data_IF_178560760861
#
_entry.id   IF_178560760861
#
_cell.length_a   1.000
_cell.length_b   1.000
_cell.length_c   1.000
_cell.angle_alpha   90.00
_cell.angle_beta   90.00
_cell.angle_gamma   90.00
#
_symmetry.space_group_name_H-M   'P 1'
#
loop_
_entity.id
_entity.type
_entity.pdbx_description
1 polymer ?
#
# COMPACT_ATOMS: atom_id res chain seq x y z
N UNK A 1 -19.84 5.65 68.78
CA UNK A 1 -20.85 5.69 67.95
C UNK A 1 -20.00 6.31 66.40
N UNK A 2 -19.09 5.42 66.15
CA UNK A 2 -18.61 5.91 64.70
C UNK A 2 -19.22 5.49 63.54
N UNK A 3 -19.79 5.86 62.83
CA UNK A 3 -19.98 5.70 61.35
C UNK A 3 -18.70 5.79 60.22
N UNK A 4 -19.38 4.35 59.67
CA UNK A 4 -18.29 4.07 58.48
C UNK A 4 -19.00 4.46 57.34
N UNK A 5 -18.14 5.33 56.48
CA UNK A 5 -18.18 5.78 55.23
C UNK A 5 -18.21 4.99 54.38
N UNK A 6 -19.01 4.10 53.03
CA UNK A 6 -18.18 3.02 52.05
C UNK A 6 -18.19 4.02 50.98
N UNK A 7 -16.39 4.06 50.65
CA UNK A 7 -16.61 4.50 49.57
C UNK A 7 -16.73 3.82 48.52
N UNK A 8 -17.59 3.67 47.19
CA UNK A 8 -18.18 3.19 46.17
C UNK A 8 -16.90 3.10 45.03
N UNK A 9 -16.01 2.75 45.22
CA UNK A 9 -15.05 2.86 43.72
C UNK A 9 -16.01 2.19 42.51
N UNK A 10 -16.44 3.28 41.58
CA UNK A 10 -16.67 3.26 40.52
C UNK A 10 -15.57 2.95 39.41
N UNK A 11 -15.40 1.44 39.41
CA UNK A 11 -14.39 1.07 38.26
C UNK A 11 -14.97 1.53 37.05
N UNK A 12 -14.62 2.44 36.37
CA UNK A 12 -15.19 2.45 34.69
C UNK A 12 -14.27 1.49 34.26
N UNK A 13 -15.15 0.59 33.70
CA UNK A 13 -14.78 -0.35 32.64
C UNK A 13 -14.53 0.33 31.59
N UNK A 14 -13.38 0.84 30.84
CA UNK A 14 -13.25 0.95 29.32
C UNK A 14 -13.39 0.14 28.70
N UNK A 15 -14.71 -0.45 28.72
CA UNK A 15 -14.45 -1.83 27.30
C UNK A 15 -14.40 -0.49 25.94
N UNK A 16 -12.98 -1.14 25.31
CA UNK A 16 -12.33 -0.97 23.92
C UNK A 16 -14.19 -0.70 23.45
N UNK A 17 -14.54 -0.05 22.45
CA UNK A 17 -15.73 -0.70 21.98
C UNK A 17 -14.77 -0.81 20.51
N UNK A 18 -14.94 -2.29 20.05
CA UNK A 18 -13.87 -2.89 19.00
C UNK A 18 -15.42 -3.13 18.24
N UNK A 19 -15.45 -2.99 16.86
CA UNK A 19 -16.37 -3.30 16.36
C UNK A 19 -17.34 -4.08 15.74
N UNK A 20 -18.71 -4.28 15.68
CA UNK A 20 -19.52 -5.90 15.89
C UNK A 20 -19.22 -5.81 14.51
N UNK A 21 -19.09 -7.27 14.07
CA UNK A 21 -19.29 -8.11 12.64
C UNK A 21 -20.25 -8.24 11.92
N UNK A 22 -20.96 -8.40 11.04
CA UNK A 22 -21.84 -9.53 10.53
C UNK A 22 -20.75 -10.61 10.73
N UNK A 23 -21.51 -11.90 11.10
CA UNK A 23 -21.13 -13.50 11.18
C UNK A 23 -20.93 -13.95 9.79
N UNK A 24 -19.64 -14.47 9.60
CA UNK A 24 -18.92 -15.09 8.45
C UNK A 24 -19.61 -16.28 8.03
N UNK A 25 -20.66 -16.90 7.14
CA UNK A 25 -21.09 -17.65 7.06
C UNK A 25 -19.95 -19.00 5.90
N UNK A 26 -19.44 -20.03 6.56
CA UNK A 26 -18.08 -20.83 6.45
C UNK A 26 -18.66 -21.52 4.98
N UNK A 27 -19.80 -22.23 4.79
CA UNK A 27 -21.11 -22.62 4.10
C UNK A 27 -21.00 -22.22 2.69
N UNK A 28 -20.66 -20.87 2.74
CA UNK A 28 -20.67 -20.19 1.23
C UNK A 28 -19.10 -20.27 0.83
N UNK A 29 -18.39 -20.38 1.69
CA UNK A 29 -16.86 -21.15 1.10
C UNK A 29 -16.81 -22.44 -0.14
N UNK A 30 -16.77 -21.60 -1.20
CA UNK A 30 -16.82 -23.09 -2.10
C UNK A 30 -15.51 -23.70 -2.17
N UNK A 31 -15.85 -24.80 -2.01
CA UNK A 31 -14.39 -26.09 -1.90
C UNK A 31 -14.15 -26.08 -3.46
N UNK A 32 -13.03 -25.79 -3.82
CA UNK A 32 -12.70 -25.68 -4.91
C UNK A 32 -11.32 -26.34 -4.95
N UNK A 33 -10.91 -27.61 -5.69
CA UNK A 33 -10.24 -27.85 -5.59
C UNK A 33 -8.41 -27.05 -6.00
N UNK A 34 -7.52 -26.93 -4.97
CA UNK A 34 -6.53 -26.38 -4.87
C UNK A 34 -5.61 -26.38 -6.03
N UNK A 35 -5.28 -27.70 -6.39
CA UNK A 35 -5.05 -27.86 -8.07
C UNK A 35 -5.07 -27.50 -9.41
N UNK A 36 -6.64 -26.52 -9.26
CA UNK A 36 -7.21 -26.77 -10.08
C UNK A 36 -7.34 -24.58 -10.31
N UNK A 37 -6.48 -24.33 -9.54
CA UNK A 37 -6.25 -22.50 -9.25
C UNK A 37 -5.53 -22.05 -10.36
N UNK A 38 -5.88 -21.70 -11.71
CA UNK A 38 -5.27 -21.13 -12.72
C UNK A 38 -5.41 -20.15 -12.81
N UNK A 39 -4.35 -19.20 -13.12
CA UNK A 39 -4.63 -17.58 -13.54
C UNK A 39 -5.32 -17.25 -14.38
N UNK A 40 -4.92 -18.14 -15.60
CA UNK A 40 -5.87 -18.14 -16.83
C UNK A 40 -7.47 -18.54 -17.06
N UNK A 41 -7.92 -19.26 -16.13
CA UNK A 41 -8.95 -20.00 -16.02
C UNK A 41 -10.06 -18.89 -14.74
N UNK A 42 -10.96 -19.24 -15.24
CA UNK A 42 -12.10 -18.63 -14.61
C UNK A 42 -12.66 -19.47 -13.53
N UNK A 43 -13.00 -18.80 -12.09
CA UNK A 43 -14.08 -19.73 -11.36
C UNK A 43 -14.79 -20.89 -11.41
N UNK A 44 -15.72 -20.72 -12.93
CA UNK A 44 -16.72 -21.17 -13.51
C UNK A 44 -15.86 -22.32 -14.18
N UNK A 45 -14.82 -22.36 -14.74
CA UNK A 45 -13.58 -23.15 -15.71
C UNK A 45 -13.42 -22.35 -17.01
N UNK A 46 -14.04 -20.93 -17.33
CA UNK A 46 -13.51 -20.63 -19.01
C UNK A 46 -12.40 -20.01 -18.64
N UNK A 47 -11.69 -20.07 -19.76
CA UNK A 47 -10.57 -19.86 -20.50
C UNK A 47 -10.07 -18.58 -21.13
N UNK A 48 -9.11 -18.14 -20.36
CA UNK A 48 -8.38 -16.33 -20.88
C UNK A 48 -7.83 -16.98 -21.88
N UNK A 49 -7.72 -16.34 -22.94
CA UNK A 49 -6.74 -16.46 -24.65
C UNK A 49 -6.21 -15.39 -25.23
N UNK A 50 -6.86 -14.48 -24.48
CA UNK A 50 -6.38 -12.83 -24.83
C UNK A 50 -6.29 -11.31 -24.02
N UNK A 51 -6.21 -11.36 -24.28
CA UNK A 51 -6.37 -9.16 -23.07
C UNK A 51 -7.47 -8.98 -23.39
N UNK A 52 -8.23 -9.35 -23.97
CA UNK A 52 -9.84 -8.68 -24.21
C UNK A 52 -9.86 -9.64 -23.05
N UNK A 53 -10.33 -11.27 -23.03
CA UNK A 53 -11.42 -11.95 -22.42
C UNK A 53 -10.65 -11.41 -20.70
N UNK A 54 -9.14 -11.52 -20.60
CA UNK A 54 -8.50 -10.79 -19.49
C UNK A 54 -9.38 -9.79 -18.76
N UNK A 55 -9.09 -8.88 -19.43
CA UNK A 55 -9.89 -7.12 -19.56
C UNK A 55 -11.44 -7.20 -19.01
N UNK A 56 -12.00 -7.89 -19.81
CA UNK A 56 -13.58 -8.34 -19.87
C UNK A 56 -14.03 -8.89 -18.65
N UNK A 57 -13.99 -10.22 -18.14
CA UNK A 57 -14.14 -10.95 -17.22
C UNK A 57 -13.02 -11.39 -16.16
N UNK A 58 -11.93 -12.00 -16.97
CA UNK A 58 -11.03 -12.98 -15.49
C UNK A 58 -10.97 -11.19 -14.48
N UNK A 59 -9.99 -9.95 -15.20
CA UNK A 59 -9.68 -8.86 -14.00
C UNK A 59 -10.65 -8.87 -13.42
N UNK A 60 -11.70 -8.36 -13.49
CA UNK A 60 -13.51 -8.15 -12.47
C UNK A 60 -13.54 -9.53 -11.74
N UNK A 61 -13.69 -10.66 -11.96
CA UNK A 61 -13.69 -12.01 -11.43
C UNK A 61 -12.74 -11.61 -9.86
N UNK A 62 -11.27 -11.81 -10.36
CA UNK A 62 -10.58 -11.91 -9.36
C UNK A 62 -10.37 -10.73 -7.97
N UNK A 63 -10.70 -9.30 -9.02
CA UNK A 63 -11.01 -8.00 -8.39
C UNK A 63 -12.13 -8.05 -7.31
N UNK A 64 -13.13 -8.74 -7.75
CA UNK A 64 -14.45 -8.98 -6.87
C UNK A 64 -13.96 -9.88 -5.64
N UNK A 65 -13.10 -10.64 -6.30
CA UNK A 65 -12.87 -12.01 -5.03
C UNK A 65 -12.22 -11.36 -3.47
N UNK A 66 -11.09 -9.94 -4.57
CA UNK A 66 -9.96 -9.79 -3.45
C UNK A 66 -11.19 -8.68 -2.74
N UNK A 67 -11.85 -7.79 -3.15
CA UNK A 67 -12.97 -7.14 -2.44
C UNK A 67 -13.70 -8.17 -1.39
N UNK A 68 -14.53 -9.21 -1.89
CA UNK A 68 -15.25 -9.88 -1.01
C UNK A 68 -14.40 -10.29 0.09
N UNK A 69 -13.59 -10.77 -0.10
CA UNK A 69 -12.82 -12.02 0.91
C UNK A 69 -11.69 -11.54 1.77
N UNK A 70 -10.64 -10.57 0.88
CA UNK A 70 -9.12 -10.15 1.54
C UNK A 70 -9.08 -8.67 1.71
N UNK A 71 -9.38 -7.79 0.95
CA UNK A 71 -9.32 -6.81 1.25
C UNK A 71 -10.49 -5.68 1.55
N UNK A 72 -11.50 -6.23 1.48
CA UNK A 72 -12.95 -5.66 1.93
C UNK A 72 -13.23 -4.88 0.67
N UNK A 73 -14.62 -4.34 0.25
CA UNK A 73 -15.00 -3.75 -0.10
C UNK A 73 -15.30 -2.21 -0.14
N UNK A 74 -14.16 -1.35 -0.78
CA UNK A 74 -14.13 0.05 -0.59
C UNK A 74 -15.35 0.50 -0.80
N UNK A 75 -15.92 1.20 -0.17
CA UNK A 75 -17.18 2.45 -0.06
C UNK A 75 -16.70 3.49 -1.31
N UNK A 76 -17.54 3.86 -2.47
CA UNK A 76 -17.72 4.88 -3.11
C UNK A 76 -17.49 6.31 -2.55
N UNK A 77 -16.66 6.95 -2.74
CA UNK A 77 -16.36 8.32 -2.02
C UNK A 77 -17.26 9.19 -3.72
N UNK A 78 -18.34 9.35 -3.04
CA UNK A 78 -18.82 10.21 -3.98
C UNK A 78 -18.07 11.31 -4.40
N UNK A 79 -18.02 12.30 -5.84
CA UNK A 79 -18.47 11.71 -6.75
C UNK A 79 -17.06 11.16 -7.33
N UNK A 80 -17.34 10.25 -8.44
CA UNK A 80 -16.40 9.40 -8.98
C UNK A 80 -15.41 10.20 -9.78
N UNK A 81 -15.44 11.72 -9.97
CA UNK A 81 -14.86 12.47 -10.65
C UNK A 81 -14.33 12.98 -9.54
N UNK A 82 -12.79 12.60 -9.51
CA UNK A 82 -11.55 13.43 -8.42
C UNK A 82 -11.97 14.94 -8.52
N UNK A 83 -12.57 15.58 -9.18
CA UNK A 83 -12.59 17.04 -9.36
C UNK A 83 -13.74 17.36 -9.03
N UNK A 84 -14.54 16.88 -8.89
CA UNK A 84 -15.79 17.14 -7.63
C UNK A 84 -15.98 16.62 -6.18
N UNK A 85 -14.81 15.85 -5.95
CA UNK A 85 -14.51 15.55 -4.67
C UNK A 85 -14.44 16.80 -3.67
N UNK A 86 -15.20 16.85 -2.60
CA UNK A 86 -14.93 17.73 -1.55
C UNK A 86 -13.78 17.79 -0.41
N UNK A 87 -12.49 17.38 -1.28
CA UNK A 87 -11.56 17.75 -0.60
C UNK A 87 -10.85 19.50 -0.79
N UNK A 88 -10.22 19.79 0.28
CA UNK A 88 -9.44 21.14 0.13
C UNK A 88 -8.33 20.68 0.90
N UNK A 89 -7.96 21.56 -0.19
CA UNK A 89 -6.05 21.50 -0.16
C UNK A 89 -5.45 23.38 0.50
N UNK A 90 -4.41 22.92 1.28
CA UNK A 90 -4.51 24.18 2.13
C UNK A 90 -2.44 24.12 2.17
N UNK A 91 -2.30 24.47 1.11
CA UNK A 91 -0.22 24.65 1.20
C UNK A 91 -0.22 25.50 2.43
N UNK A 92 0.73 24.64 3.90
CA UNK A 92 1.10 24.95 4.82
C UNK A 92 2.55 25.80 4.95
N UNK A 93 3.44 25.30 4.26
CA UNK A 93 4.94 25.80 3.56
C UNK A 93 5.02 25.32 2.09
N UNK A 94 6.01 26.22 1.69
CA UNK A 94 6.62 26.40 0.68
C UNK A 94 8.26 26.94 0.81
N UNK A 95 9.11 25.96 0.73
CA UNK A 95 10.57 25.75 0.59
C UNK A 95 11.02 25.59 -0.29
N UNK A 96 12.53 26.21 -0.71
CA UNK A 96 13.33 25.71 -1.78
C UNK A 96 14.52 25.48 -1.28
N UNK A 97 15.05 24.21 -1.75
CA UNK A 97 16.66 24.13 -0.87
C UNK A 97 17.35 23.55 -1.95
N UNK A 98 18.77 22.94 -1.55
CA UNK A 98 19.27 21.99 -2.83
C UNK A 98 19.62 20.69 -2.08
N UNK A 99 19.50 19.58 -3.21
CA UNK A 99 19.73 18.30 -2.94
C UNK A 99 21.15 18.36 -3.90
N UNK A 100 22.34 17.88 -3.29
CA UNK A 100 23.38 17.33 -4.21
C UNK A 100 23.84 18.51 -5.42
N UNK A 101 23.49 19.53 -5.35
CA UNK A 101 23.32 21.09 -6.47
C UNK A 101 22.47 20.97 -7.05
N UNK A 102 21.21 19.88 -7.39
CA UNK A 102 20.16 20.29 -8.24
C UNK A 102 18.97 21.06 -6.75
N UNK A 103 18.16 22.18 -7.06
CA UNK A 103 17.45 23.08 -6.58
C UNK A 103 15.99 22.22 -6.36
N UNK A 104 15.54 22.28 -5.29
CA UNK A 104 14.65 21.31 -5.26
C UNK A 104 13.12 22.12 -4.38
N UNK A 105 12.19 21.82 -4.99
CA UNK A 105 10.66 22.56 -4.37
C UNK A 105 10.14 21.77 -3.38
N UNK A 106 9.82 21.84 -2.26
CA UNK A 106 9.20 21.61 -1.07
C UNK A 106 7.68 22.26 -0.95
N UNK A 107 6.74 21.36 -0.43
CA UNK A 107 5.78 21.78 -0.38
C UNK A 107 5.14 21.14 0.81
N UNK A 108 4.78 21.24 1.72
CA UNK A 108 4.07 20.59 2.87
C UNK A 108 2.32 21.25 2.82
N UNK A 109 1.47 20.13 2.56
CA UNK A 109 0.40 20.29 2.13
C UNK A 109 -0.55 19.83 3.12
N UNK A 110 -2.09 20.66 3.91
CA UNK A 110 -2.68 19.88 4.65
C UNK A 110 -3.91 19.52 3.79
N UNK A 111 -4.28 18.00 3.54
CA UNK A 111 -5.86 17.80 2.59
C UNK A 111 -7.00 17.59 3.78
N UNK A 112 -8.09 18.49 3.54
CA UNK A 112 -9.13 18.12 4.43
C UNK A 112 -10.30 17.57 3.49
N UNK A 113 -10.27 16.54 4.11
CA UNK A 113 -11.57 15.50 3.38
C UNK A 113 -12.99 15.44 4.16
N UNK A 114 -13.98 15.58 3.60
CA UNK A 114 -15.34 16.25 4.46
C UNK A 114 -16.16 15.55 3.48
N UNK A 115 -16.95 14.93 4.49
CA UNK A 115 -18.45 13.94 3.72
C UNK A 115 -19.41 14.29 5.23
N UNK A 116 -20.18 14.39 5.12
CA UNK A 116 -21.70 14.39 5.78
C UNK A 116 -21.40 14.77 7.09
N UNK A 117 -20.31 16.46 7.35
CA UNK A 117 -20.06 16.38 8.45
C UNK A 117 -19.17 15.90 9.48
N UNK A 118 -18.27 14.96 8.35
CA UNK A 118 -17.51 14.57 8.98
C UNK A 118 -16.27 15.12 8.48
N UNK A 119 -14.93 14.98 9.37
CA UNK A 119 -13.45 15.59 8.36
C UNK A 119 -12.67 14.50 8.44
N UNK A 120 -11.55 14.24 7.89
CA UNK A 120 -10.42 13.75 7.95
C UNK A 120 -9.17 14.89 7.73
N UNK A 121 -7.75 15.05 8.29
CA UNK A 121 -7.03 16.05 7.91
C UNK A 121 -5.87 14.75 7.39
N UNK A 122 -5.00 15.01 6.40
CA UNK A 122 -3.82 14.00 6.00
C UNK A 122 -2.77 15.49 5.52
N UNK A 123 -1.69 14.92 5.90
CA UNK A 123 -0.58 15.56 5.39
C UNK A 123 0.33 15.20 4.57
N UNK A 124 0.51 16.23 3.30
CA UNK A 124 1.55 15.70 2.48
C UNK A 124 2.64 16.47 2.34
N UNK A 125 3.99 15.67 2.00
CA UNK A 125 5.27 16.28 1.85
C UNK A 125 5.69 16.11 0.52
N UNK A 126 5.93 17.30 -0.28
CA UNK A 126 5.73 17.07 -1.96
C UNK A 126 7.26 17.46 -2.05
N UNK A 127 7.99 16.92 -2.96
CA UNK A 127 9.45 17.24 -3.03
C UNK A 127 9.54 17.08 -4.48
N UNK A 128 9.98 17.69 -5.40
CA UNK A 128 10.30 18.01 -6.71
C UNK A 128 11.17 18.75 -7.28
N UNK A 129 11.99 17.69 -8.12
CA UNK A 129 13.85 18.30 -8.80
C UNK A 129 12.60 19.82 -10.04
N UNK A 130 13.63 20.82 -9.38
CA UNK A 130 13.05 22.43 -10.31
C UNK A 130 13.79 22.67 -11.60
N UNK A 131 14.76 21.29 -11.91
CA UNK A 131 15.66 21.34 -12.85
C UNK A 131 14.93 20.76 -14.45
N UNK A 132 13.47 20.03 -13.69
CA UNK A 132 13.17 18.71 -14.53
C UNK A 132 11.58 19.14 -14.46
N UNK A 133 11.32 19.47 -16.11
CA UNK A 133 9.94 19.32 -16.59
C UNK A 133 8.84 17.88 -16.98
N UNK A 134 7.91 17.72 -15.77
CA UNK A 134 7.02 16.97 -15.60
C UNK A 134 7.99 15.89 -15.20
N UNK A 135 8.38 15.67 -13.78
CA UNK A 135 9.92 14.33 -13.13
C UNK A 135 8.30 12.98 -12.99
N UNK A 136 9.09 12.44 -13.07
CA UNK A 136 8.51 10.44 -12.39
C UNK A 136 8.29 10.97 -11.13
N UNK A 137 7.17 11.05 -10.54
CA UNK A 137 6.84 11.04 -9.15
C UNK A 137 6.48 9.62 -8.34
N UNK A 138 6.93 9.32 -7.64
CA UNK A 138 6.88 8.45 -6.86
C UNK A 138 5.98 8.37 -5.70
N UNK A 139 4.95 7.93 -5.42
CA UNK A 139 3.92 7.77 -4.42
C UNK A 139 4.21 7.06 -3.27
N UNK A 140 4.19 7.17 -2.35
CA UNK A 140 4.52 6.65 -1.28
C UNK A 140 3.88 6.87 0.43
N UNK A 141 3.00 5.84 0.99
CA UNK A 141 2.97 6.42 2.74
C UNK A 141 4.29 5.87 3.41
N UNK A 142 4.47 7.01 4.47
CA UNK A 142 5.14 6.79 5.42
C UNK A 142 4.48 6.24 6.69
N UNK A 143 5.60 5.66 7.78
CA UNK A 143 5.29 4.73 9.06
C UNK A 143 5.32 6.00 10.08
N UNK A 144 6.52 6.69 10.22
CA UNK A 144 6.61 7.51 11.19
C UNK A 144 5.78 8.82 11.05
N UNK A 145 5.64 9.07 10.66
CA UNK A 145 5.23 11.05 9.40
C UNK A 145 6.23 11.49 9.23
N UNK A 146 5.86 12.80 8.52
CA UNK A 146 6.38 13.22 7.21
C UNK A 146 7.89 14.22 8.21
N UNK A 147 8.02 14.38 9.04
CA UNK A 147 8.95 14.70 9.58
C UNK A 147 10.38 13.50 9.66
N UNK A 148 9.81 12.39 10.31
CA UNK A 148 11.34 11.54 10.05
C UNK A 148 11.91 11.33 8.82
N UNK A 149 11.50 12.10 7.54
CA UNK A 149 12.37 11.55 6.73
C UNK A 149 12.88 12.63 5.98
N UNK A 150 13.21 13.74 6.50
CA UNK A 150 14.03 14.71 6.14
C UNK A 150 14.16 15.85 7.66
N UNK A 151 15.16 16.55 7.68
CA UNK A 151 15.19 17.52 8.83
C UNK A 151 14.15 18.87 8.75
N UNK A 152 14.09 18.88 7.59
CA UNK A 152 12.73 20.17 7.24
C UNK A 152 11.93 20.52 8.47
N UNK A 153 12.23 21.63 8.90
CA UNK A 153 11.40 22.19 9.81
C UNK A 153 10.05 22.15 9.58
N UNK A 154 9.71 22.71 8.26
CA UNK A 154 8.41 23.05 7.48
C UNK A 154 7.65 21.56 7.61
N UNK A 155 8.33 20.69 7.75
CA UNK A 155 7.78 18.97 7.79
C UNK A 155 6.78 18.67 8.97
N UNK A 156 5.66 18.46 8.88
CA UNK A 156 4.39 18.38 10.17
C UNK A 156 5.18 17.28 10.96
N UNK A 157 4.72 17.58 12.04
CA UNK A 157 4.78 16.25 13.10
C UNK A 157 3.42 15.29 12.97
N UNK A 158 3.49 14.46 13.24
CA UNK A 158 1.90 13.10 13.09
C UNK A 158 1.72 13.75 15.11
N UNK A 159 0.56 13.65 14.77
CA UNK A 159 -0.43 13.47 15.96
C UNK A 159 -1.19 12.17 16.49
N UNK A 160 -1.25 11.64 15.25
CA UNK A 160 -1.46 9.89 15.42
C UNK A 160 -0.23 8.91 15.71
N UNK A 161 -0.98 7.87 16.58
CA UNK A 161 -0.24 6.66 16.62
C UNK A 161 0.99 6.47 16.16
N UNK A 162 1.95 6.46 16.69
CA UNK A 162 3.44 6.21 16.05
C UNK A 162 4.19 4.58 16.80
N UNK A 163 4.16 3.18 16.22
CA UNK A 163 4.49 2.03 16.85
C UNK A 163 6.24 2.90 17.33
N UNK A 164 6.49 1.84 18.46
CA UNK A 164 8.05 1.84 18.89
C UNK A 164 8.88 0.96 17.66
N UNK A 165 10.05 1.88 17.50
CA UNK A 165 10.61 1.37 16.40
C UNK A 165 12.36 2.20 16.63
N UNK A 166 13.23 1.43 16.68
CA UNK A 166 14.83 1.91 17.01
C UNK A 166 15.09 2.73 16.03
N UNK A 167 15.53 4.11 17.04
CA UNK A 167 16.15 5.35 16.29
C UNK A 167 14.71 6.24 16.17
N UNK A 168 13.82 5.43 16.06
CA UNK A 168 12.21 6.93 16.58
C UNK A 168 12.14 6.94 17.94
N UNK A 169 12.20 8.45 18.19
CA UNK A 169 11.93 8.78 19.55
C UNK A 169 10.68 9.61 19.93
N UNK A 170 9.96 7.99 20.38
CA UNK A 170 8.35 8.64 20.79
C UNK A 170 8.25 8.77 22.48
N UNK A 171 7.03 9.93 22.57
CA UNK A 171 6.51 9.95 24.17
C UNK A 171 4.96 9.47 23.53
N UNK A 172 4.53 8.64 24.56
CA UNK A 172 3.35 8.27 24.53
C UNK A 172 2.58 7.79 23.21
N UNK A 173 3.58 7.28 22.21
CA UNK A 173 3.44 7.25 20.85
C UNK A 173 3.33 7.68 19.86
N UNK A 174 3.77 8.86 20.46
CA UNK A 174 3.89 10.29 19.16
C UNK A 174 5.01 10.40 19.00
N UNK A 175 5.65 10.84 18.26
CA UNK A 175 6.68 10.85 17.72
C UNK A 175 7.62 12.65 18.32
N UNK A 176 8.38 12.57 18.49
CA UNK A 176 8.91 13.80 19.03
C UNK A 176 10.20 14.61 18.12
N UNK A 177 10.27 15.86 18.20
CA UNK A 177 11.18 16.62 17.48
C UNK A 177 12.75 15.97 17.32
N UNK A 178 13.26 15.29 18.26
CA UNK A 178 14.15 14.34 18.32
C UNK A 178 13.90 13.23 17.40
N UNK A 179 13.05 12.56 16.54
CA UNK A 179 12.69 12.14 15.64
C UNK A 179 12.93 13.06 13.97
N UNK A 180 12.86 14.21 13.69
CA UNK A 180 13.00 14.35 12.89
C UNK A 180 14.17 14.17 12.02
N UNK A 181 14.09 13.48 10.66
CA UNK A 181 14.71 12.98 9.98
C UNK A 181 15.55 11.46 10.12
N UNK A 182 15.19 11.01 11.02
CA UNK A 182 15.37 9.51 11.72
C UNK A 182 15.21 8.67 11.05
N UNK A 183 14.31 8.59 9.63
CA UNK A 183 14.36 7.65 8.33
C UNK A 183 14.16 8.42 7.50
N UNK A 184 15.16 9.41 7.15
CA UNK A 184 15.95 9.59 5.95
C UNK A 184 16.01 8.66 5.55
N UNK A 185 17.05 7.78 5.60
CA UNK A 185 17.57 6.25 4.71
C UNK A 185 16.72 5.65 4.15
N UNK A 186 15.50 5.89 4.75
CA UNK A 186 13.87 4.73 3.88
C UNK A 186 13.82 5.99 2.21
N UNK A 187 14.20 7.06 2.67
CA UNK A 187 13.60 8.32 1.44
C UNK A 187 14.67 8.80 1.35
N UNK A 188 15.95 8.63 0.41
CA UNK A 188 16.92 8.98 -0.18
C UNK A 188 16.55 10.07 -1.26
N UNK A 189 15.89 11.12 -0.52
CA UNK A 189 16.30 12.24 -1.81
C UNK A 189 17.29 12.58 -2.12
N UNK A 190 18.60 12.25 -2.32
CA UNK A 190 19.91 12.40 -2.79
C UNK A 190 19.70 11.63 -4.49
N UNK A 191 19.27 10.03 -3.54
CA UNK A 191 18.90 9.31 -4.55
C UNK A 191 17.60 9.87 -5.86
N UNK A 192 16.74 10.04 -5.31
CA UNK A 192 15.35 10.51 -5.97
C UNK A 192 15.38 11.57 -6.64
N UNK A 193 15.83 12.49 -6.44
CA UNK A 193 16.05 13.47 -6.90
C UNK A 193 16.93 13.91 -7.67
N UNK A 194 18.60 13.13 -7.18
CA UNK A 194 19.60 13.77 -7.95
C UNK A 194 19.22 13.01 -9.27
N UNK A 195 18.36 12.10 -9.66
CA UNK A 195 18.14 11.35 -11.29
C UNK A 195 16.95 11.88 -11.56
N UNK A 196 16.34 13.25 -11.05
CA UNK A 196 15.35 13.60 -12.07
C UNK A 196 14.08 13.27 -11.31
N UNK A 197 14.02 12.67 -10.54
CA UNK A 197 12.48 12.33 -10.09
C UNK A 197 12.17 13.17 -8.91
N UNK A 198 11.03 12.77 -8.52
CA UNK A 198 9.55 13.40 -7.83
C UNK A 198 9.53 12.51 -6.54
N UNK A 199 9.06 13.25 -5.11
CA UNK A 199 8.67 12.25 -3.83
C UNK A 199 7.25 13.24 -3.26
N UNK A 200 5.76 12.42 -3.48
CA UNK A 200 4.97 12.63 -2.44
C UNK A 200 4.77 11.52 -1.34
N UNK A 201 4.30 12.05 -0.17
CA UNK A 201 4.64 11.00 0.75
C UNK A 201 3.28 11.31 1.93
N UNK A 202 2.78 10.88 2.59
CA UNK A 202 2.39 11.47 3.59
C UNK A 202 1.90 10.06 4.64
N UNK A 203 2.15 10.10 5.69
CA UNK A 203 2.05 9.41 7.28
C UNK A 203 0.47 8.57 6.95
N UNK A 204 0.71 7.23 6.85
CA UNK A 204 -0.30 6.66 6.56
C UNK A 204 -1.51 6.09 7.49
N UNK A 205 -1.27 6.61 8.92
CA UNK A 205 -1.87 6.91 10.05
C UNK A 205 -2.81 7.73 10.03
N UNK A 206 -2.48 8.61 9.07
CA UNK A 206 -2.97 10.18 8.35
C UNK A 206 -4.61 9.49 8.12
N UNK A 207 -4.83 8.31 7.41
CA UNK A 207 -5.61 7.76 6.81
C UNK A 207 -6.44 6.58 7.50
N UNK A 208 -5.84 5.84 8.33
CA UNK A 208 -6.40 4.90 8.98
C UNK A 208 -4.93 4.54 9.79
N UNK A 209 -5.34 5.18 11.38
CA UNK A 209 -4.21 4.60 12.19
C UNK A 209 -4.41 3.17 12.69
N UNK A 210 -3.11 2.75 12.63
CA UNK A 210 -2.60 0.87 12.48
C UNK A 210 -3.21 0.36 14.03
N UNK A 211 -4.02 0.76 14.48
CA UNK A 211 -4.77 -0.14 15.61
C UNK A 211 -6.03 -0.58 15.39
N UNK A 212 -6.16 -1.48 16.38
CA UNK A 212 -7.57 -2.33 16.63
C UNK A 212 -9.30 -1.13 16.90
N UNK A 213 -8.65 0.08 17.08
CA UNK A 213 -9.78 0.72 16.97
C UNK A 213 -9.58 2.08 16.76
N UNK A 214 -8.85 1.76 15.10
CA UNK A 214 -8.47 2.86 13.85
C UNK A 214 -9.52 3.28 13.22
N UNK A 215 -10.54 2.68 13.13
CA UNK A 215 -11.30 2.71 12.61
C UNK A 215 -12.82 3.63 12.77
N UNK A 216 -12.53 4.61 14.11
CA UNK A 216 -13.14 5.21 14.93
C UNK A 216 -12.40 6.53 14.09
N UNK A 217 -11.37 6.57 13.68
CA UNK A 217 -10.55 8.00 13.83
C UNK A 217 -10.22 8.09 12.34
N UNK A 218 -9.79 7.02 11.10
CA UNK A 218 -9.74 7.32 10.27
C UNK A 218 -10.53 7.38 8.60
N UNK A 219 -10.26 6.83 7.92
CA UNK A 219 -10.98 6.84 6.56
C UNK A 219 -12.32 6.01 6.84
N UNK A 220 -12.26 4.82 7.22
CA UNK A 220 -13.52 4.20 7.96
C UNK A 220 -14.70 4.82 8.50
N UNK A 221 -14.40 5.61 10.19
CA UNK A 221 -15.26 6.97 10.15
C UNK A 221 -15.38 8.17 9.23
N UNK A 222 -14.99 8.22 7.83
CA UNK A 222 -15.31 9.02 7.03
C UNK A 222 -16.59 8.96 6.13
N UNK A 223 -15.98 7.50 5.62
CA UNK A 223 -16.88 6.62 4.17
C UNK A 223 -18.16 6.13 5.20
N UNK A 224 -18.13 5.60 6.24
CA UNK A 224 -18.47 4.25 6.79
C UNK A 224 -20.35 4.96 7.59
N UNK A 225 -19.43 6.25 8.68
CA UNK A 225 -20.18 6.86 9.36
C UNK A 225 -20.90 5.84 10.35
N UNK A 226 -21.49 5.04 10.89
CA UNK A 226 -21.83 4.22 11.57
C UNK A 226 -20.92 3.22 11.59
N UNK A 227 -19.62 2.78 12.64
CA UNK A 227 -18.62 2.04 12.61
C UNK A 227 -19.14 0.57 13.84
N UNK A 228 -20.13 1.10 14.72
CA UNK A 228 -20.65 0.22 15.39
C UNK A 228 -20.96 -1.23 14.75
N UNK A 229 -21.48 -1.09 13.52
CA UNK A 229 -21.62 -2.48 13.00
C UNK A 229 -21.14 -2.60 11.08
N UNK A 230 -20.15 -3.60 11.11
CA UNK A 230 -19.47 -3.70 9.78
C UNK A 230 -19.97 -5.20 9.00
N UNK A 231 -20.12 -4.90 7.92
CA UNK A 231 -20.41 -6.08 7.01
C UNK A 231 -19.60 -6.64 7.07
N UNK A 232 -19.04 -8.26 6.95
CA UNK A 232 -17.97 -9.30 6.83
C UNK A 232 -17.19 -8.72 5.68
N UNK A 233 -17.74 -8.41 4.45
CA UNK A 233 -16.81 -7.83 3.48
C UNK A 233 -16.50 -5.93 3.57
N UNK A 234 -16.35 -5.44 4.57
CA UNK A 234 -15.99 -4.51 5.02
C UNK A 234 -14.82 -4.13 4.75
N UNK A 235 -14.38 -2.87 4.08
CA UNK A 235 -12.85 -2.46 3.69
C UNK A 235 -11.51 -2.36 5.17
N UNK A 236 -10.69 -3.49 5.06
CA UNK A 236 -10.04 -3.33 6.37
C UNK A 236 -8.54 -1.94 6.11
N UNK A 237 -7.73 -1.58 6.80
CA UNK A 237 -6.95 -0.58 6.96
C UNK A 237 -5.90 -0.86 5.86
N UNK A 238 -5.43 -2.12 5.05
CA UNK A 238 -5.44 -2.02 4.48
C UNK A 238 -5.56 -1.35 2.59
N UNK A 239 -6.87 -1.50 2.69
CA UNK A 239 -7.93 -0.43 1.76
C UNK A 239 -8.04 0.50 1.83
N UNK A 240 -7.75 0.53 3.06
CA UNK A 240 -7.58 2.36 3.93
C UNK A 240 -6.53 3.21 3.23
N UNK A 241 -4.98 2.61 3.61
CA UNK A 241 -4.08 3.11 2.75
C UNK A 241 -4.18 2.88 1.04
N UNK A 242 -4.59 2.06 0.54
CA UNK A 242 -4.40 1.95 -0.86
C UNK A 242 -5.18 3.42 -1.18
N UNK A 243 -6.34 3.21 -0.73
CA UNK A 243 -7.06 5.05 -0.85
C UNK A 243 -6.21 6.28 -0.66
N UNK A 244 -5.63 6.06 0.70
CA UNK A 244 -4.60 7.17 0.98
C UNK A 244 -3.56 7.53 -0.27
N UNK A 245 -3.03 6.55 -1.20
CA UNK A 245 -2.60 6.69 -2.38
C UNK A 245 -3.24 7.04 -3.51
N UNK A 246 -4.09 6.40 -3.66
CA UNK A 246 -5.11 7.16 -4.58
C UNK A 246 -5.38 8.87 -4.59
N UNK A 247 -5.60 9.52 -2.78
CA UNK A 247 -6.10 10.30 -3.15
C UNK A 247 -4.41 11.69 -3.09
N UNK A 248 -3.30 10.71 -2.28
CA UNK A 248 -1.89 11.25 -3.15
C UNK A 248 -1.61 11.27 -4.89
N UNK A 249 -2.39 10.73 -5.66
CA UNK A 249 -2.33 10.75 -6.97
C UNK A 249 -3.12 11.75 -7.33
N UNK A 250 -4.92 11.78 -6.64
CA UNK A 250 -5.38 12.74 -7.42
C UNK A 250 -5.17 14.68 -6.83
N UNK A 251 -4.22 14.68 -5.66
CA UNK A 251 -3.12 15.49 -5.67
C UNK A 251 -2.50 16.50 -6.64
N UNK A 252 -1.89 15.61 -7.17
CA UNK A 252 -0.63 15.17 -8.16
C UNK A 252 -1.35 15.62 -9.87
N UNK A 253 -2.27 15.28 -9.94
CA UNK A 253 -3.17 15.42 -10.85
C UNK A 253 -3.98 17.35 -11.11
N UNK A 254 -4.07 17.45 -9.83
CA UNK A 254 -4.43 19.15 -9.42
C UNK A 254 -3.19 19.94 -9.33
N UNK A 255 -1.73 19.51 -9.27
CA UNK A 255 -0.88 20.48 -8.85
C UNK A 255 -0.65 20.83 -10.21
N UNK A 256 -0.19 21.95 -10.96
CA UNK A 256 0.00 22.48 -12.11
C UNK A 256 1.82 21.93 -12.47
N UNK A 257 2.61 21.93 -11.40
CA UNK A 257 3.60 21.71 -11.85
C UNK A 257 3.98 19.91 -11.99
N UNK A 258 3.23 19.59 -11.84
CA UNK A 258 3.09 17.68 -11.72
C UNK A 258 1.85 17.43 -12.69
N UNK A 259 1.18 17.85 -12.98
CA UNK A 259 -0.03 17.69 -13.94
C UNK A 259 0.82 16.92 -15.26
N UNK A 260 0.45 15.74 -15.48
CA UNK A 260 0.84 14.84 -16.57
C UNK A 260 2.28 13.98 -16.38
N UNK A 261 2.87 14.45 -15.43
CA UNK A 261 3.70 13.87 -14.75
C UNK A 261 3.49 12.04 -14.52
N UNK A 262 4.04 11.28 -14.80
CA UNK A 262 4.21 9.55 -14.48
C UNK A 262 4.34 9.54 -13.47
N UNK A 263 3.67 8.37 -13.07
CA UNK A 263 3.73 8.37 -11.13
C UNK A 263 4.23 6.67 -10.85
N UNK A 264 4.63 6.33 -10.09
CA UNK A 264 5.58 4.80 -9.36
C UNK A 264 4.48 4.94 -8.25
N UNK A 265 3.53 4.30 -7.83
CA UNK A 265 3.55 4.04 -6.39
C UNK A 265 4.14 2.94 -6.10
N UNK A 266 4.58 3.04 -4.60
CA UNK A 266 5.12 2.51 -4.10
C UNK A 266 5.27 2.16 -2.95
N UNK A 267 5.29 1.02 -1.99
CA UNK A 267 5.33 0.75 -0.69
C UNK A 267 6.18 -0.17 -0.06
N UNK A 268 6.14 -0.47 1.06
CA UNK A 268 7.42 -1.64 1.85
C UNK A 268 6.68 -1.98 3.08
N UNK A 269 6.69 -3.03 3.04
CA UNK A 269 6.06 -4.29 4.21
C UNK A 269 4.60 -4.18 4.02
N UNK A 270 3.80 -3.86 5.10
CA UNK A 270 2.07 -3.39 5.04
C UNK A 270 1.77 -2.65 3.92
N UNK A 271 2.82 -1.79 3.84
CA UNK A 271 2.88 -0.50 2.99
C UNK A 271 2.84 -0.78 1.26
N UNK A 272 3.72 -1.76 1.12
CA UNK A 272 4.09 -2.84 -0.12
C UNK A 272 2.49 -3.40 -0.52
N UNK A 273 1.87 -4.13 0.38
CA UNK A 273 0.12 -4.73 0.37
C UNK A 273 -0.88 -3.67 -0.35
N UNK A 274 -0.59 -1.98 0.65
CA UNK A 274 -1.72 -1.30 0.42
C UNK A 274 -1.17 -0.41 -1.03
N UNK A 275 0.32 -0.95 -1.66
CA UNK A 275 0.71 0.12 -2.68
C UNK A 275 0.23 -1.49 -4.28
N UNK A 276 0.13 -2.55 -3.87
CA UNK A 276 0.10 -3.48 -5.08
C UNK A 276 -1.75 -3.28 -5.12
N UNK A 277 -2.64 -2.88 -3.63
CA UNK A 277 -3.82 -3.08 -3.72
C UNK A 277 -4.09 -1.91 -4.70
N UNK A 278 -3.66 -0.45 -4.46
CA UNK A 278 -3.38 0.77 -4.86
C UNK A 278 -3.47 0.66 -6.23
N UNK A 279 -2.03 -0.09 -7.00
CA UNK A 279 -2.46 -0.13 -8.05
C UNK A 279 -3.36 -1.39 -9.05
N UNK A 280 -3.92 -2.28 -8.18
CA UNK A 280 -5.35 -2.91 -8.94
C UNK A 280 -6.17 -2.08 -8.72
N UNK A 281 -6.51 -1.49 -7.95
CA UNK A 281 -7.94 -0.50 -8.21
C UNK A 281 -7.58 0.99 -8.77
N UNK A 282 -6.76 1.17 -9.31
CA UNK A 282 -6.45 2.62 -9.77
C UNK A 282 -5.00 2.59 -10.84
N UNK A 283 -5.65 2.46 -12.05
CA UNK A 283 -4.99 2.78 -13.26
C UNK A 283 -3.85 3.83 -13.69
N UNK A 284 -4.41 4.94 -12.75
CA UNK A 284 -3.82 6.37 -12.82
C UNK A 284 -1.86 6.18 -12.23
N UNK A 285 -1.96 5.06 -11.70
CA UNK A 285 -0.31 5.40 -11.38
C UNK A 285 0.22 4.57 -13.15
N UNK A 286 1.33 4.71 -13.11
CA UNK A 286 2.00 3.93 -14.08
C UNK A 286 3.10 3.13 -14.12
N UNK A 287 3.13 3.00 -12.61
CA UNK A 287 4.34 1.91 -12.51
C UNK A 287 3.90 1.59 -10.52
N UNK A 288 4.08 0.25 -10.23
CA UNK A 288 3.61 -0.16 -9.45
C UNK A 288 5.05 -0.86 -8.73
N UNK A 289 5.25 -0.61 -6.93
CA UNK A 289 6.48 -1.18 -6.62
C UNK A 289 6.07 -1.47 -5.38
N UNK A 290 6.53 -2.66 -5.30
CA UNK A 290 6.32 -3.67 -3.96
C UNK A 290 7.28 -3.97 -3.70
N UNK A 291 7.91 -3.36 -2.18
CA UNK A 291 9.17 -3.76 -1.40
C UNK A 291 8.45 -4.63 -0.24
N UNK A 292 9.14 -6.25 0.11
CA UNK A 292 9.16 -6.95 1.36
C UNK A 292 7.41 -6.93 1.84
N UNK A 293 7.11 -7.17 1.02
CA UNK A 293 5.32 -7.09 0.91
C UNK A 293 4.38 -8.61 2.00
N UNK A 294 5.60 -9.97 1.78
CA UNK A 294 4.85 -11.07 2.46
C UNK A 294 3.18 -11.18 2.34
N UNK A 295 2.91 -11.97 2.96
CA UNK A 295 1.43 -12.40 2.93
C UNK A 295 0.40 -11.21 2.62
N UNK A 296 -0.67 -11.55 1.65
CA UNK A 296 -1.30 -11.04 0.86
C UNK A 296 -0.77 -9.65 0.47
N UNK A 297 0.54 -10.02 0.31
CA UNK A 297 1.02 -8.45 -0.75
C UNK A 297 1.92 -9.46 -2.09
N UNK A 298 3.06 -9.60 -2.31
CA UNK A 298 3.42 -10.50 -3.25
C UNK A 298 3.65 -12.45 -2.76
N UNK A 299 4.00 -12.09 -1.47
CA UNK A 299 4.13 -14.00 -1.24
C UNK A 299 2.94 -14.75 -1.09
N UNK A 300 2.87 -15.79 -2.09
CA UNK A 300 1.77 -16.05 -2.04
C UNK A 300 1.07 -17.13 -0.58
N UNK A 301 0.26 -17.29 -0.50
CA UNK A 301 -0.95 -17.58 0.66
C UNK A 301 -0.56 -19.37 0.97
N UNK A 302 -0.51 -20.00 0.00
CA UNK A 302 -0.64 -21.65 -0.64
C UNK A 302 1.03 -22.09 -0.34
N UNK A 303 2.30 -20.82 -0.07
CA UNK A 303 3.38 -21.99 0.57
C UNK A 303 3.59 -21.57 2.02
N UNK A 304 2.57 -20.94 2.59
CA UNK A 304 2.90 -21.02 3.98
C UNK A 304 3.95 -20.96 4.91
N UNK A 305 4.96 -20.02 3.94
CA UNK A 305 6.37 -19.86 4.47
C UNK A 305 6.30 -18.44 5.34
N UNK A 306 6.90 -18.38 6.46
CA UNK A 306 6.84 -17.12 7.20
C UNK A 306 5.28 -16.74 7.66
N UNK A 307 4.96 -15.60 7.31
CA UNK A 307 3.59 -14.85 7.81
C UNK A 307 2.73 -15.81 6.87
N UNK A 308 1.64 -15.96 7.20
CA UNK A 308 0.44 -17.16 6.87
C UNK A 308 -0.81 -16.10 6.61
N UNK A 309 -2.28 -16.49 6.86
CA UNK A 309 -3.52 -15.90 6.78
C UNK A 309 -3.50 -15.98 8.50
N UNK A 310 -3.44 -17.17 8.81
CA UNK A 310 -3.30 -17.14 10.46
C UNK A 310 -2.88 -15.95 11.24
N UNK A 311 -1.65 -16.10 11.09
CA UNK A 311 -0.87 -15.33 11.44
C UNK A 311 -0.75 -13.64 11.50
N UNK A 312 -1.06 -13.37 9.92
CA UNK A 312 -1.85 -12.02 10.40
C UNK A 312 -2.91 -11.48 10.14
N UNK A 313 -3.99 -12.39 9.83
CA UNK A 313 -5.19 -12.54 10.78
C UNK A 313 -5.55 -12.46 12.12
N UNK A 314 -5.28 -13.01 12.61
CA UNK A 314 -4.67 -12.79 14.54
C UNK A 314 -3.96 -11.55 14.78
N UNK A 315 -2.74 -11.14 14.58
CA UNK A 315 -1.99 -10.49 14.85
C UNK A 315 -2.66 -9.04 14.38
N UNK A 316 -3.05 -8.68 13.24
CA UNK A 316 -3.62 -7.99 12.80
C UNK A 316 -5.53 -8.05 12.08
N UNK A 317 -6.13 -8.00 12.68
CA UNK A 317 -7.38 -8.95 12.70
C UNK A 317 -8.36 -7.53 11.95
N UNK A 318 -7.93 -5.94 11.56
CA UNK A 318 -8.56 -4.81 10.88
C UNK A 318 -7.96 -4.49 10.01
N UNK A 319 -6.88 -5.12 9.40
CA UNK A 319 -6.26 -5.11 8.41
C UNK A 319 -7.16 -5.38 7.15
N UNK A 320 -7.96 -6.20 7.12
CA UNK A 320 -8.57 -7.15 6.38
C UNK A 320 -9.94 -6.85 6.36
N UNK A 321 -10.61 -7.49 5.56
CA UNK A 321 -12.55 -7.91 5.77
C UNK A 321 -12.20 -8.97 6.36
N UNK A 322 -13.54 -9.26 7.24
CA UNK A 322 -13.84 -9.86 8.15
C UNK A 322 -13.68 -11.49 7.43
N UNK A 323 -14.41 -11.46 6.50
CA UNK A 323 -14.27 -12.72 5.23
C UNK A 323 -12.76 -13.31 5.60
N UNK A 324 -12.04 -12.68 5.60
CA UNK A 324 -10.57 -13.27 5.43
C UNK A 324 -10.18 -14.02 6.55
N UNK A 325 -10.64 -13.76 7.68
CA UNK A 325 -10.19 -14.91 8.61
C UNK A 325 -11.02 -16.49 9.05
N UNK A 326 -11.94 -16.25 8.11
CA UNK A 326 -12.80 -17.96 7.55
C UNK A 326 -12.01 -18.82 6.58
N UNK A 327 -10.63 -18.45 6.30
CA UNK A 327 -9.57 -18.80 5.88
C UNK A 327 -8.15 -18.93 6.77
N UNK A 328 -8.23 -18.36 8.12
CA UNK A 328 -6.91 -19.30 8.84
C UNK A 328 -6.98 -20.68 9.17
N UNK A 329 -5.80 -21.04 8.71
CA UNK A 329 -5.57 -22.05 8.54
C UNK A 329 -6.08 -23.46 7.47
N UNK A 330 -6.47 -22.26 6.26
CA UNK A 330 -7.49 -22.83 4.84
C UNK A 330 -6.94 -22.09 4.23
N UNK A 331 -5.77 -21.82 3.92
CA UNK A 331 -5.44 -20.77 3.47
C UNK A 331 -5.57 -21.57 1.43
N UNK A 332 -5.37 -22.32 1.53
CA UNK A 332 -5.82 -23.71 0.34
C UNK A 332 -7.16 -23.73 -0.42
N UNK A 333 -8.06 -23.13 0.42
CA UNK A 333 -9.02 -22.94 -0.22
C UNK A 333 -9.74 -21.49 -0.81
N UNK A 334 -8.72 -20.42 -0.72
CA UNK A 334 -8.71 -19.45 -1.24
C UNK A 334 -8.60 -19.95 -2.85
N UNK A 335 -9.68 -19.07 -3.69
CA UNK A 335 -9.66 -18.79 -5.01
C UNK A 335 -8.75 -17.91 -5.45
N UNK A 336 -8.02 -17.70 -4.78
CA UNK A 336 -6.73 -16.43 -5.53
C UNK A 336 -5.60 -16.98 -4.90
N UNK A 337 -4.64 -16.17 -5.55
CA UNK A 337 -3.38 -16.36 -5.00
C UNK A 337 -2.49 -15.18 -5.60
N UNK A 338 -1.22 -14.79 -4.78
CA UNK A 338 -0.90 -13.38 -5.15
C UNK A 338 -0.01 -13.02 -6.46
N UNK A 339 0.10 -13.96 -6.93
CA UNK A 339 -0.24 -13.99 -8.69
C UNK A 339 -1.19 -13.71 -9.55
N UNK A 340 -1.91 -13.81 -8.89
CA UNK A 340 -2.96 -13.09 -9.49
C UNK A 340 -3.40 -11.78 -9.30
N UNK A 341 -3.31 -10.75 -7.59
CA UNK A 341 -3.02 -9.58 -6.85
C UNK A 341 -1.58 -9.10 -8.28
N UNK A 342 -0.98 -9.73 -8.93
CA UNK A 342 0.39 -9.15 -9.23
C UNK A 342 -0.31 -8.75 -10.96
N UNK A 343 -0.97 -9.67 -11.29
CA UNK A 343 -1.52 -9.79 -12.81
C UNK A 343 -2.50 -8.66 -12.54
N UNK A 344 -3.33 -8.41 -11.64
CA UNK A 344 -4.30 -6.87 -11.92
C UNK A 344 -3.64 -5.47 -12.53
N UNK A 345 -1.95 -5.92 -12.29
CA UNK A 345 -1.90 -4.80 -12.31
C UNK A 345 -1.28 -4.11 -14.06
N UNK A 346 -1.30 -5.82 -14.33
CA UNK A 346 -0.81 -5.96 -15.93
C UNK A 346 -2.39 -4.58 -16.53
N UNK A 347 -1.45 -4.36 -18.47
CA UNK A 347 -0.38 -4.63 -18.79
C UNK A 347 0.98 -3.43 -18.28
N UNK A 348 0.64 -2.46 -17.14
CA UNK A 348 1.67 -1.55 -16.23
C UNK A 348 2.67 -2.54 -15.75
N UNK A 349 4.06 -1.77 -15.98
CA UNK A 349 5.32 -2.26 -15.11
C UNK A 349 5.18 -2.32 -13.80
N UNK A 350 5.60 -3.40 -13.55
CA UNK A 350 5.66 -3.84 -11.77
C UNK A 350 6.99 -4.64 -11.33
N UNK A 351 7.03 -3.72 -10.25
CA UNK A 351 8.31 -4.15 -9.46
C UNK A 351 8.68 -4.98 -8.66
N UNK A 352 8.62 -5.77 -8.30
CA UNK A 352 8.79 -6.75 -6.76
C UNK A 352 9.97 -6.62 -6.18
N UNK A 353 10.01 -6.67 -4.88
CA UNK A 353 11.41 -6.18 -4.47
C UNK A 353 11.40 -7.02 -2.71
N UNK A 354 12.39 -8.11 -2.91
CA UNK A 354 12.77 -9.38 -1.82
C UNK A 354 14.11 -8.47 -1.45
N UNK A 355 14.36 -9.05 0.13
CA UNK A 355 15.69 -9.07 1.23
C UNK A 355 15.88 -10.71 1.45
N UNK A 356 17.44 -11.12 1.04
CA UNK A 356 17.14 -12.55 1.38
C UNK A 356 17.27 -13.23 2.70
N UNK A 357 17.40 -12.24 3.98
CA UNK A 357 17.21 -12.65 5.41
C UNK A 357 16.19 -12.29 6.00
N UNK A 358 15.25 -12.06 5.13
CA UNK A 358 13.69 -11.50 5.24
C UNK A 358 12.82 -12.96 5.52
N UNK A 359 12.50 -13.97 5.97
CA UNK A 359 11.94 -15.18 5.72
C UNK A 359 10.54 -15.32 5.97
N UNK A 360 10.44 -13.67 6.78
CA UNK A 360 8.67 -13.95 7.10
C UNK A 360 7.97 -13.57 6.31
N UNK A 361 8.63 -12.60 5.09
CA UNK A 361 8.02 -11.80 4.02
C UNK A 361 8.01 -13.44 2.44
N UNK A 362 9.03 -14.13 2.78
CA UNK A 362 8.63 -15.30 2.27
C UNK A 362 9.02 -14.75 0.49
N UNK A 363 10.42 -14.11 0.64
CA UNK A 363 11.18 -13.90 -0.71
C UNK A 363 11.25 -14.54 -1.68
N UNK A 364 10.85 -15.93 -1.49
CA UNK A 364 10.82 -17.03 -2.79
C UNK A 364 9.31 -17.17 -3.22
N UNK A 365 8.63 -16.95 -2.36
CA UNK A 365 6.86 -16.59 -2.83
C UNK A 365 6.64 -15.33 -3.26
N UNK A 366 7.25 -14.42 -3.11
CA UNK A 366 7.12 -13.03 -3.88
C UNK A 366 7.89 -13.03 -5.28
N UNK A 367 8.75 -14.00 -5.25
CA UNK A 367 9.26 -14.05 -6.58
C UNK A 367 8.14 -15.54 -7.62
N UNK A 368 7.96 -16.32 -6.91
CA UNK A 368 7.40 -17.24 -7.49
C UNK A 368 5.48 -16.38 -7.59
N UNK A 369 5.41 -15.74 -6.90
CA UNK A 369 4.08 -14.65 -7.56
C UNK A 369 4.32 -13.56 -8.76
N UNK A 370 5.56 -13.51 -8.96
CA UNK A 370 5.94 -12.19 -10.39
C UNK A 370 6.10 -13.41 -11.18
N UNK A 371 7.06 -14.92 -11.28
CA UNK A 371 7.03 -15.80 -11.89
C UNK A 371 5.67 -15.80 -12.76
N UNK A 372 4.73 -16.22 -11.76
CA UNK A 372 3.47 -16.90 -12.46
C UNK A 372 2.54 -15.80 -12.98
N UNK A 373 2.54 -14.27 -12.32
CA UNK A 373 2.05 -13.48 -13.08
C UNK A 373 2.10 -13.11 -14.59
N UNK A 374 3.39 -13.42 -14.89
CA UNK A 374 4.10 -13.40 -16.79
C UNK A 374 3.26 -13.68 -17.68
N UNK A 375 2.03 -14.84 -16.87
CA UNK A 375 1.57 -15.41 -18.19
C UNK A 375 0.56 -14.58 -18.97
N UNK A 376 0.24 -13.50 -17.36
CA UNK A 376 -1.20 -12.18 -17.85
C UNK A 376 -0.49 -11.25 -18.90
N UNK A 377 0.59 -10.86 -18.36
CA UNK A 377 1.54 -10.15 -19.30
C UNK A 377 1.56 -11.25 -20.66
N UNK A 378 2.04 -11.47 -20.86
CA UNK A 378 2.43 -12.30 -22.50
C UNK A 378 1.69 -12.02 -23.05
N UNK A 379 -0.07 -11.80 -22.17
CA UNK A 379 -1.09 -11.52 -23.57
C UNK A 379 -1.36 -10.32 -23.88
N UNK A 380 -0.38 -9.19 -23.66
CA UNK A 380 0.13 -7.63 -23.77
C UNK A 380 1.25 -7.36 -24.72
N UNK A 381 2.43 -8.80 -24.26
CA UNK A 381 3.46 -9.13 -24.73
C UNK A 381 4.19 -10.13 -24.45
N UNK A 382 3.92 -10.41 -26.04
CA UNK A 382 4.20 -12.33 -26.02
C UNK A 382 5.71 -12.74 -25.49
N UNK A 383 6.79 -11.57 -25.92
CA UNK A 383 8.03 -11.64 -25.81
C UNK A 383 8.87 -11.65 -23.96
N UNK A 384 7.57 -11.35 -23.15
CA UNK A 384 7.54 -11.38 -21.64
C UNK A 384 7.77 -12.61 -21.42
N UNK A 385 8.98 -13.59 -21.17
CA UNK A 385 9.30 -14.67 -20.84
C UNK A 385 10.33 -14.85 -20.28
N UNK A 386 10.59 -15.65 -18.70
CA UNK A 386 11.74 -15.60 -17.73
C UNK A 386 11.49 -17.29 -17.22
N UNK A 387 12.40 -17.80 -17.24
CA UNK A 387 12.40 -19.18 -16.36
C UNK A 387 12.41 -19.23 -15.22
N UNK A 388 11.73 -20.12 -14.37
CA UNK A 388 11.57 -19.79 -12.83
C UNK A 388 13.53 -20.20 -12.40
N UNK A 389 14.27 -18.92 -11.93
CA UNK A 389 15.37 -19.49 -11.72
C UNK A 389 15.72 -18.20 -10.06
N UNK A 390 15.42 -18.94 -9.18
CA UNK A 390 15.63 -18.29 -7.46
C UNK A 390 16.68 -17.34 -8.04
N UNK A 391 16.80 -15.61 -7.72
CA UNK A 391 18.09 -14.76 -7.82
C UNK A 391 18.75 -15.22 -6.16
N UNK A 392 19.93 -14.89 -6.61
CA UNK A 392 21.45 -14.99 -5.39
C UNK A 392 20.64 -13.62 -5.04
N UNK A 393 21.14 -12.96 -3.51
CA UNK A 393 21.58 -11.89 -2.96
C UNK A 393 22.18 -11.10 -4.14
N UNK A 394 21.48 -9.71 -4.42
CA UNK A 394 21.96 -8.48 -5.05
C UNK A 394 21.86 -8.78 -6.60
N UNK A 395 21.36 -9.84 -7.16
CA UNK A 395 20.88 -10.16 -8.18
C UNK A 395 19.65 -9.30 -8.47
N UNK A 396 19.70 -9.12 -9.91
CA UNK A 396 18.38 -8.09 -10.08
C UNK A 396 17.41 -8.85 -11.82
N UNK A 397 16.50 -9.12 -11.81
CA UNK A 397 15.87 -9.52 -13.12
C UNK A 397 14.79 -8.56 -13.86
N UNK A 398 15.24 -7.76 -15.34
CA UNK A 398 14.31 -6.87 -15.79
C UNK A 398 13.99 -7.44 -17.05
N UNK A 399 12.58 -8.11 -17.14
CA UNK A 399 12.63 -8.77 -18.22
C UNK A 399 10.62 -7.84 -18.79
N UNK A 400 11.10 -6.93 -19.56
CA UNK A 400 9.84 -6.22 -20.26
C UNK A 400 9.35 -4.99 -18.98
N UNK A 401 8.03 -4.83 -18.98
CA UNK A 401 7.58 -4.57 -17.92
C UNK A 401 7.70 -5.29 -16.32
N UNK A 402 8.46 -6.00 -16.08
CA UNK A 402 8.19 -6.97 -15.15
C UNK A 402 9.87 -6.60 -14.29
N UNK A 403 10.06 -7.00 -13.24
CA UNK A 403 11.51 -6.70 -12.63
C UNK A 403 11.42 -7.00 -10.97
N UNK A 404 12.26 -7.72 -10.61
CA UNK A 404 12.60 -8.34 -9.75
C UNK A 404 14.15 -7.95 -9.05
N UNK A 405 14.26 -7.74 -7.57
CA UNK A 405 15.46 -7.85 -7.02
C UNK A 405 15.72 -8.63 -5.54
N UNK A 406 16.56 -9.84 -5.28
CA UNK A 406 16.80 -9.74 -4.25
C UNK A 406 18.32 -9.21 -3.38
N UNK A 407 17.55 -8.06 -2.74
CA UNK A 407 18.72 -7.31 -1.44
C UNK A 407 19.14 -8.41 -0.75
N UNK A 408 20.46 -7.90 -0.41
CA UNK A 408 21.36 -8.68 0.96
C UNK A 408 20.48 -7.77 2.35
N UNK A 409 20.42 -8.40 3.26
CA UNK A 409 19.72 -8.49 4.33
C UNK A 409 18.62 -8.19 5.16
N UNK A 410 18.03 -7.90 6.43
CA UNK A 410 17.08 -7.65 6.37
C UNK A 410 15.49 -7.17 6.22
N UNK A 411 14.19 -7.24 6.70
CA UNK A 411 13.75 -6.72 6.16
C UNK A 411 13.57 -5.02 6.39
N UNK A 412 13.61 -4.24 5.55
CA UNK A 412 14.02 -3.20 4.97
C UNK A 412 14.01 -2.55 3.89
N UNK A 413 13.87 -1.48 3.78
CA UNK A 413 14.15 -0.51 2.27
C UNK A 413 15.05 0.45 2.27
N UNK A 414 16.19 0.40 1.49
CA UNK A 414 17.21 1.13 1.69
C UNK A 414 17.32 2.00 0.09
N UNK A 415 18.58 2.47 0.38
CA UNK A 415 19.47 3.31 -0.96
C UNK A 415 19.67 2.10 -1.69
N UNK A 416 19.93 0.98 -1.91
CA UNK A 416 20.52 0.42 -2.49
C UNK A 416 19.04 -0.67 -3.88
N UNK A 417 18.31 -0.23 -2.87
CA UNK A 417 16.68 -0.59 -3.38
C UNK A 417 16.17 0.52 -4.56
N UNK A 418 16.36 1.83 -3.97
CA UNK A 418 15.78 2.90 -4.12
C UNK A 418 16.40 3.40 -6.04
N UNK A 419 17.69 3.04 -6.13
CA UNK A 419 18.69 3.39 -6.94
C UNK A 419 18.08 2.02 -8.15
N UNK A 420 17.41 1.10 -7.83
CA UNK A 420 16.93 0.19 -8.52
C UNK A 420 15.67 0.69 -9.53
N UNK A 421 14.99 0.78 -8.33
CA UNK A 421 13.53 1.13 -8.59
C UNK A 421 13.58 2.64 -9.25
N UNK A 422 14.40 3.47 -9.30
CA UNK A 422 14.65 4.86 -10.14
C UNK A 422 14.80 4.75 -11.28
N UNK A 423 15.92 3.81 -11.92
CA UNK A 423 16.73 3.25 -12.94
C UNK A 423 15.49 2.28 -13.38
N UNK A 424 14.54 1.66 -13.16
CA UNK A 424 13.82 0.98 -13.90
C UNK A 424 12.29 2.16 -13.70
N UNK A 425 12.13 2.85 -13.06
CA UNK A 425 11.17 3.75 -13.40
C UNK A 425 11.70 4.66 -15.14
N UNK A 426 12.42 5.06 -14.54
CA UNK A 426 13.47 5.95 -16.00
C UNK A 426 13.28 5.27 -17.34
N UNK A 427 13.50 3.84 -17.64
CA UNK A 427 13.64 2.89 -18.59
C UNK A 427 12.15 2.77 -18.78
N UNK A 428 11.25 2.36 -17.63
CA UNK A 428 9.59 1.68 -18.30
C UNK A 428 8.85 2.71 -18.34
N UNK A 429 9.26 4.26 -18.08
CA UNK A 429 8.39 5.76 -18.17
C UNK A 429 8.57 6.36 -18.98
N UNK A 430 10.03 6.25 -19.41
CA UNK A 430 10.49 7.30 -20.76
C UNK A 430 9.58 6.52 -21.86
N UNK A 431 8.82 7.92 -22.84
CA UNK A 431 8.51 7.51 -23.74
C UNK A 431 9.63 7.10 -24.72
N UNK A 432 9.29 6.22 -25.76
CA UNK A 432 10.23 5.68 -26.81
C UNK A 432 10.51 6.85 -27.34
N UNK A 433 11.82 6.94 -27.50
CA UNK A 433 12.34 8.23 -28.22
C UNK A 433 11.96 8.06 -29.56
N UNK A 434 10.75 8.93 -30.22
CA UNK A 434 10.48 8.56 -31.64
C UNK A 434 11.99 8.87 -32.02
#
# INVERSE_FOLDING_TARGET
MYKYFGFALFVFGFYACVPTYEKVHEENLRQVDPKTIDLLRGFQGEVVRSSDDWEKWRRPEILSYYEQYVFGVRPEFEPKDFRKKKVKYNVLSIDTFYVHGVPVLHKEIKARFSRRGRHLNAYYALFLPLDVNSPIVFVGLNFFGNSTIDTLKSLTQTKHYVMKNEGVKTKGHRVTEASRGTKAYRWPLDIIIGNGCGLITAHYADFDPDVNTGFFDGAHRLADGSIHFRKSNAWGSISAWSWGLSELQSYLQLEEVTRGSKTAVIGHSRLGKAALWAGALDNRFDLVISNNSGCAGAAQFRTMVGEDVEKITNRFPYWFARNFQAFQGKDTLLLVDQEMLLALIAPRPLYVASANLDSWADPKGEYTSLYKAQFVYQLYYPEVQFEFNMLKKREQMEVGPLAYHLRDGDHEILAWDWERYVAFAKKSLSSPSN
#
